data_IF_573127045083
#
_entry.id   IF_573127045083
#
_cell.length_a   1.000
_cell.length_b   1.000
_cell.length_c   1.000
_cell.angle_alpha   90.00
_cell.angle_beta   90.00
_cell.angle_gamma   90.00
#
_symmetry.space_group_name_H-M   'P 1'
#
loop_
_entity.id
_entity.type
_entity.pdbx_description
1 polymer ?
#
# COMPACT_ATOMS: atom_id res chain seq x y z
N UNK A 1 10.84 -20.14 -20.60
CA UNK A 1 11.40 -19.90 -19.11
C UNK A 1 10.44 -20.22 -17.85
N UNK A 2 10.57 -21.23 -17.23
CA UNK A 2 9.54 -20.91 -16.66
C UNK A 2 9.43 -20.39 -14.97
N UNK A 3 8.49 -19.42 -14.81
CA UNK A 3 8.83 -18.46 -13.27
C UNK A 3 8.96 -19.76 -12.48
N UNK A 4 10.23 -19.60 -11.11
CA UNK A 4 10.27 -20.77 -10.20
C UNK A 4 8.64 -20.05 -9.02
N UNK A 5 8.38 -19.13 -9.14
CA UNK A 5 7.84 -18.37 -8.18
C UNK A 5 5.84 -19.47 -8.38
N UNK A 6 5.83 -18.75 -9.58
CA UNK A 6 3.83 -19.15 -10.07
C UNK A 6 4.08 -19.81 -11.37
N UNK A 7 5.27 -20.96 -11.32
CA UNK A 7 4.90 -22.04 -12.25
C UNK A 7 4.36 -21.67 -13.56
N UNK A 8 4.20 -20.36 -14.19
CA UNK A 8 3.86 -20.01 -15.28
C UNK A 8 4.94 -19.57 -16.58
N UNK A 9 5.03 -20.49 -17.49
CA UNK A 9 5.67 -20.54 -18.82
C UNK A 9 5.74 -19.57 -19.14
N UNK A 10 6.85 -18.66 -19.20
CA UNK A 10 7.10 -17.58 -19.93
C UNK A 10 7.65 -17.38 -21.00
N UNK A 11 7.07 -17.52 -22.15
CA UNK A 11 7.35 -17.93 -23.33
C UNK A 11 7.81 -16.48 -24.27
N UNK A 12 9.02 -16.13 -24.20
CA UNK A 12 9.44 -15.49 -25.26
C UNK A 12 10.34 -15.27 -26.32
N UNK A 13 9.37 -14.90 -27.29
CA UNK A 13 9.72 -15.26 -28.31
C UNK A 13 11.72 -14.50 -28.99
N UNK A 14 12.29 -15.57 -29.34
CA UNK A 14 13.65 -15.32 -29.93
C UNK A 14 14.02 -14.49 -30.77
N UNK A 15 14.87 -13.50 -30.59
CA UNK A 15 15.31 -12.86 -31.78
C UNK A 15 16.52 -13.14 -33.19
N UNK A 16 15.93 -13.00 -34.41
CA UNK A 16 16.18 -13.37 -35.15
C UNK A 16 18.23 -12.70 -35.85
N UNK A 17 18.28 -11.88 -34.42
CA UNK A 17 19.44 -10.97 -35.29
C UNK A 17 21.04 -11.93 -34.97
N UNK A 18 22.15 -11.82 -35.60
CA UNK A 18 23.65 -12.28 -35.62
C UNK A 18 23.69 -11.94 -34.12
N UNK A 19 24.31 -12.64 -34.12
CA UNK A 19 25.49 -12.23 -32.51
C UNK A 19 26.44 -11.25 -33.04
N UNK A 20 26.84 -10.49 -31.84
CA UNK A 20 27.54 -8.98 -31.73
C UNK A 20 28.64 -9.14 -32.53
N UNK A 21 29.21 -10.58 -32.15
CA UNK A 21 31.19 -11.15 -33.20
C UNK A 21 30.73 -10.88 -34.52
N UNK A 22 29.40 -11.22 -35.17
CA UNK A 22 29.54 -11.85 -36.44
C UNK A 22 28.89 -10.45 -36.49
N UNK A 23 28.05 -9.52 -36.46
CA UNK A 23 28.02 -7.92 -36.89
C UNK A 23 29.16 -7.19 -36.70
N UNK A 24 30.14 -7.68 -35.93
CA UNK A 24 31.81 -6.47 -35.85
C UNK A 24 32.89 -7.27 -36.94
N UNK A 25 32.85 -8.37 -37.35
CA UNK A 25 33.28 -9.21 -38.33
C UNK A 25 33.27 -8.46 -39.54
N UNK A 26 31.41 -8.24 -40.22
CA UNK A 26 30.95 -7.92 -40.82
C UNK A 26 31.45 -6.15 -41.37
N UNK A 27 31.53 -5.77 -40.11
CA UNK A 27 31.87 -4.49 -40.24
C UNK A 27 33.08 -4.12 -40.16
N UNK A 28 34.15 -4.74 -39.97
CA UNK A 28 35.79 -4.89 -40.20
C UNK A 28 36.04 -5.60 -41.30
N UNK A 29 35.47 -5.80 -42.16
CA UNK A 29 35.72 -6.39 -43.68
C UNK A 29 35.06 -5.26 -44.71
N UNK A 30 34.23 -4.50 -43.96
CA UNK A 30 34.00 -3.09 -44.93
C UNK A 30 33.18 -3.10 -46.33
N UNK A 31 32.99 -4.45 -46.15
CA UNK A 31 31.63 -4.96 -47.34
C UNK A 31 30.69 -5.65 -46.79
N UNK A 32 29.54 -5.10 -47.92
CA UNK A 32 28.41 -6.04 -47.26
C UNK A 32 27.71 -5.88 -48.98
N UNK A 33 27.56 -7.82 -49.06
CA UNK A 33 26.52 -7.93 -49.59
C UNK A 33 25.47 -7.53 -50.42
N UNK A 34 25.09 -7.10 -51.71
CA UNK A 34 24.04 -6.24 -51.63
C UNK A 34 22.87 -7.55 -51.51
N UNK A 35 23.36 -9.14 -51.63
CA UNK A 35 22.06 -10.15 -51.04
C UNK A 35 21.47 -10.00 -50.15
N UNK A 36 22.77 -9.36 -49.21
CA UNK A 36 22.40 -9.78 -47.60
C UNK A 36 21.58 -8.57 -46.68
N UNK A 37 21.74 -7.44 -47.65
CA UNK A 37 20.80 -5.76 -47.01
C UNK A 37 19.54 -6.20 -46.65
N UNK A 38 18.77 -6.93 -47.59
CA UNK A 38 17.04 -7.48 -47.44
C UNK A 38 16.51 -8.66 -46.28
N UNK A 39 17.84 -9.01 -46.02
CA UNK A 39 17.91 -10.18 -44.95
C UNK A 39 18.44 -9.84 -43.16
N UNK A 40 19.16 -8.57 -44.09
CA UNK A 40 19.34 -7.64 -42.24
C UNK A 40 18.02 -7.09 -41.89
N UNK A 41 17.86 -6.24 -42.99
CA UNK A 41 16.80 -5.77 -43.34
C UNK A 41 15.44 -6.21 -42.31
N UNK A 42 15.09 -7.59 -42.54
CA UNK A 42 14.37 -8.14 -42.69
C UNK A 42 14.02 -8.77 -40.76
N UNK A 43 15.40 -9.03 -40.80
CA UNK A 43 15.79 -9.00 -39.15
C UNK A 43 15.60 -8.70 -38.40
N UNK A 44 16.14 -6.84 -38.37
CA UNK A 44 15.97 -5.81 -37.93
C UNK A 44 14.21 -5.67 -37.22
N UNK A 45 13.64 -5.81 -38.67
CA UNK A 45 11.87 -5.80 -38.18
C UNK A 45 11.48 -6.96 -37.47
N UNK A 46 11.67 -7.83 -37.78
CA UNK A 46 11.34 -9.23 -36.92
C UNK A 46 12.00 -8.64 -35.19
N UNK A 47 13.20 -8.07 -34.92
CA UNK A 47 13.72 -7.75 -33.68
C UNK A 47 12.25 -6.62 -33.15
N UNK A 48 12.09 -5.56 -34.15
CA UNK A 48 11.24 -4.89 -33.57
C UNK A 48 10.33 -5.62 -33.18
N UNK A 49 9.51 -6.43 -33.71
CA UNK A 49 8.43 -6.93 -33.40
C UNK A 49 8.43 -7.90 -32.06
N UNK A 50 9.23 -8.53 -31.98
CA UNK A 50 9.62 -9.08 -30.82
C UNK A 50 9.80 -8.19 -29.60
N UNK A 51 10.28 -6.86 -30.07
CA UNK A 51 10.38 -6.32 -28.41
C UNK A 51 8.97 -5.46 -28.48
N UNK A 52 8.70 -5.55 -29.53
CA UNK A 52 6.91 -5.01 -28.81
C UNK A 52 6.31 -6.06 -28.19
N UNK A 53 6.02 -7.39 -28.13
CA UNK A 53 5.72 -8.09 -27.74
C UNK A 53 6.62 -8.33 -26.27
N UNK A 54 7.92 -8.26 -26.01
CA UNK A 54 8.58 -7.34 -24.65
C UNK A 54 8.11 -6.95 -23.85
N UNK A 55 7.70 -5.57 -24.68
CA UNK A 55 7.30 -4.22 -23.30
C UNK A 55 5.54 -4.78 -23.89
N UNK A 56 4.79 -5.21 -24.05
CA UNK A 56 3.60 -5.77 -23.74
C UNK A 56 3.84 -6.62 -22.91
N UNK A 57 4.36 -7.66 -22.48
CA UNK A 57 4.37 -8.64 -21.45
C UNK A 57 5.26 -8.02 -20.10
N UNK A 58 5.95 -7.22 -20.63
CA UNK A 58 6.34 -5.99 -19.35
C UNK A 58 5.16 -5.46 -18.49
N UNK A 59 3.86 -4.79 -19.28
CA UNK A 59 3.10 -3.66 -19.17
C UNK A 59 2.03 -5.00 -18.37
N UNK A 60 2.06 -6.22 -18.62
CA UNK A 60 0.97 -7.47 -18.15
C UNK A 60 1.59 -7.51 -16.52
N UNK A 61 2.44 -7.71 -16.40
CA UNK A 61 3.15 -8.21 -15.28
C UNK A 61 3.33 -6.85 -14.48
N UNK A 62 3.58 -5.29 -14.67
CA UNK A 62 3.68 -4.50 -13.88
C UNK A 62 1.98 -4.46 -13.55
N UNK A 63 1.05 -4.56 -14.59
CA UNK A 63 -0.18 -4.39 -13.74
C UNK A 63 -0.70 -5.50 -13.43
N UNK A 64 0.02 -6.39 -13.10
CA UNK A 64 -0.80 -7.58 -12.25
C UNK A 64 0.50 -7.34 -10.95
N UNK A 65 1.50 -6.96 -11.12
CA UNK A 65 2.02 -6.35 -9.61
C UNK A 65 1.37 -5.54 -8.71
N UNK A 66 0.95 -4.52 -9.54
CA UNK A 66 0.23 -3.00 -9.12
C UNK A 66 -1.00 -3.60 -8.14
N UNK A 67 -1.52 -4.57 -8.90
CA UNK A 67 -3.01 -5.21 -8.78
C UNK A 67 -2.92 -6.17 -6.88
N UNK A 68 -1.63 -6.84 -6.92
CA UNK A 68 -1.10 -7.76 -5.92
C UNK A 68 -1.08 -6.47 -4.76
N UNK A 69 -0.05 -5.52 -5.39
CA UNK A 69 0.37 -4.48 -3.93
C UNK A 69 -0.68 -3.82 -3.22
N UNK A 70 -1.75 -3.51 -4.23
CA UNK A 70 -2.82 -3.17 -3.41
C UNK A 70 -3.58 -3.95 -2.87
N UNK A 71 -4.01 -5.09 -3.38
CA UNK A 71 -4.75 -6.09 -2.44
C UNK A 71 -3.64 -6.42 -1.11
N UNK A 72 -3.22 -6.36 -0.91
CA UNK A 72 -1.71 -6.81 0.12
C UNK A 72 -1.73 -5.80 0.84
N UNK A 73 -1.69 -4.25 0.39
CA UNK A 73 -1.82 -3.00 1.07
C UNK A 73 -3.29 -2.92 2.28
N UNK A 74 -4.46 -3.10 1.31
CA UNK A 74 -5.96 -3.23 1.73
C UNK A 74 -6.07 -4.59 2.93
N UNK A 75 -5.50 -5.42 2.72
CA UNK A 75 -5.60 -6.57 4.00
C UNK A 75 -4.17 -6.02 5.15
N UNK A 76 -3.75 -5.61 5.13
CA UNK A 76 -2.67 -4.96 5.89
C UNK A 76 -3.61 -3.89 6.51
N UNK A 77 -3.69 -3.32 6.30
CA UNK A 77 -4.69 -2.16 6.78
C UNK A 77 -5.69 -2.50 7.33
N UNK A 78 -6.50 -3.83 6.98
CA UNK A 78 -7.97 -4.15 7.92
C UNK A 78 -6.82 -5.45 8.72
N UNK A 79 -6.12 -5.99 8.79
CA UNK A 79 -5.57 -6.73 9.71
C UNK A 79 -5.36 -5.62 10.73
N UNK A 80 -5.00 -4.40 10.66
CA UNK A 80 -4.16 -3.64 11.42
C UNK A 80 -5.73 -3.20 12.54
N UNK A 81 -6.34 -2.86 11.62
CA UNK A 81 -8.19 -2.10 12.21
C UNK A 81 -8.55 -3.04 13.19
N UNK A 82 -8.51 -4.78 12.58
CA UNK A 82 -8.90 -5.72 13.24
C UNK A 82 -8.10 -5.48 14.92
N UNK A 83 -7.31 -5.62 14.94
CA UNK A 83 -5.91 -5.78 15.63
C UNK A 83 -6.25 -4.73 16.60
N UNK A 84 -7.08 -3.56 16.78
CA UNK A 84 -7.47 -3.03 17.54
C UNK A 84 -8.78 -3.28 18.56
N UNK A 85 -9.69 -4.28 18.16
CA UNK A 85 -10.26 -5.04 18.74
C UNK A 85 -9.71 -6.26 19.94
N UNK A 86 -8.58 -5.82 19.83
CA UNK A 86 -7.61 -6.97 21.02
C UNK A 86 -7.21 -6.05 21.65
N UNK A 87 -7.25 -5.02 21.13
CA UNK A 87 -6.59 -3.46 22.46
C UNK A 87 -7.01 -4.05 24.26
N UNK A 88 -6.46 -4.01 24.53
CA UNK A 88 -6.48 -4.12 26.22
C UNK A 88 -7.47 -3.60 26.66
N UNK A 89 -7.33 -2.33 26.72
CA UNK A 89 -8.32 -0.87 26.96
C UNK A 89 -10.07 -2.07 27.37
N UNK A 90 -10.34 -2.49 25.64
CA UNK A 90 -12.13 -3.10 25.81
C UNK A 90 -11.52 -3.84 26.68
N UNK A 91 -11.15 -4.74 27.31
CA UNK A 91 -10.89 -6.08 28.07
C UNK A 91 -11.00 -5.37 29.61
N UNK A 92 -10.93 -3.85 30.24
CA UNK A 92 -10.74 -3.54 31.40
C UNK A 92 -12.34 -3.31 31.69
N UNK A 93 -12.61 -3.59 33.24
CA UNK A 93 -13.95 -3.42 33.90
C UNK A 93 -14.48 -1.89 33.54
N UNK A 94 -15.73 -1.84 33.71
CA UNK A 94 -16.16 -0.42 33.29
C UNK A 94 -15.52 0.56 34.78
N UNK A 95 -15.73 0.02 36.03
CA UNK A 95 -15.09 0.33 37.31
C UNK A 95 -13.59 1.36 37.02
N UNK A 96 -12.53 0.23 36.21
CA UNK A 96 -11.04 0.77 36.16
C UNK A 96 -10.87 1.37 34.76
N UNK A 97 -12.15 1.49 33.89
CA UNK A 97 -12.13 2.65 33.09
C UNK A 97 -12.65 3.98 33.60
N UNK A 98 -13.54 3.72 34.48
CA UNK A 98 -13.97 5.30 35.37
C UNK A 98 -12.86 5.46 36.00
N UNK A 99 -12.13 5.07 36.61
CA UNK A 99 -10.92 5.37 37.86
C UNK A 99 -9.99 6.12 36.46
N UNK A 100 -9.76 5.47 34.95
CA UNK A 100 -8.77 5.92 34.17
C UNK A 100 -9.39 7.70 33.64
N UNK A 101 -10.47 7.54 33.65
CA UNK A 101 -11.11 8.86 33.05
C UNK A 101 -10.97 10.00 34.30
N UNK A 102 -11.20 9.63 35.62
CA UNK A 102 -10.73 10.66 36.75
C UNK A 102 -9.29 10.90 36.83
N UNK A 103 -8.00 9.94 36.61
CA UNK A 103 -6.92 10.45 36.55
C UNK A 103 -6.67 11.41 35.54
N UNK A 104 -7.70 11.48 34.28
CA UNK A 104 -7.48 12.38 33.04
C UNK A 104 -7.63 13.03 33.17
N UNK A 105 -8.72 13.60 33.90
CA UNK A 105 -9.08 15.14 34.45
C UNK A 105 -8.43 15.63 35.94
N UNK A 106 -7.32 16.08 36.24
CA UNK A 106 -7.28 16.60 37.40
C UNK A 106 -7.91 17.91 37.73
N UNK A 107 -8.04 18.50 36.87
CA UNK A 107 -8.91 19.52 37.07
C UNK A 107 -10.09 20.28 36.55
N UNK A 108 -10.75 18.77 36.58
CA UNK A 108 -12.43 19.17 36.74
C UNK A 108 -12.46 18.72 34.88
N UNK A 109 -14.08 18.65 34.52
CA UNK A 109 -14.14 18.68 33.35
C UNK A 109 -14.29 20.02 32.43
N UNK A 110 -13.56 20.23 31.76
CA UNK A 110 -13.43 21.56 30.98
C UNK A 110 -14.06 21.34 29.46
N UNK A 111 -15.20 22.25 29.46
CA UNK A 111 -15.78 21.82 27.88
C UNK A 111 -15.35 23.22 27.11
N UNK A 112 -14.79 23.34 26.51
CA UNK A 112 -14.49 24.64 25.50
C UNK A 112 -15.59 24.41 24.19
N UNK A 113 -15.87 25.56 24.04
CA UNK A 113 -16.95 25.37 22.97
C UNK A 113 -16.03 26.10 21.55
N UNK A 114 -14.61 26.37 22.03
CA UNK A 114 -14.01 26.88 20.69
C UNK A 114 -12.36 25.37 20.34
N UNK A 115 -12.45 24.82 21.41
CA UNK A 115 -11.68 23.27 21.12
C UNK A 115 -12.27 22.22 21.33
N UNK A 116 -11.79 21.11 20.52
CA UNK A 116 -11.84 19.56 20.55
C UNK A 116 -13.07 19.35 21.70
N UNK A 117 -13.99 18.60 21.59
CA UNK A 117 -14.70 18.14 22.34
C UNK A 117 -13.97 17.62 23.48
N UNK A 118 -13.87 18.12 24.90
CA UNK A 118 -13.11 17.89 26.31
C UNK A 118 -14.45 17.59 26.81
N UNK A 119 -14.54 16.01 27.69
CA UNK A 119 -13.35 15.43 27.80
C UNK A 119 -13.38 14.60 26.22
N UNK A 120 -12.09 14.04 25.97
CA UNK A 120 -12.24 13.73 24.64
C UNK A 120 -12.70 12.15 24.90
N UNK A 121 -12.37 11.14 25.90
CA UNK A 121 -12.92 10.08 26.18
C UNK A 121 -14.21 10.02 25.74
N UNK A 122 -15.32 10.83 26.06
CA UNK A 122 -16.57 11.05 25.25
C UNK A 122 -16.99 10.66 24.01
N UNK A 123 -15.70 10.83 23.33
CA UNK A 123 -15.93 10.76 21.57
C UNK A 123 -15.05 9.40 21.49
N UNK A 124 -14.54 8.74 22.11
CA UNK A 124 -14.21 7.79 21.72
C UNK A 124 -14.47 5.97 21.02
N UNK A 125 -15.41 5.84 22.19
CA UNK A 125 -16.36 4.96 21.45
C UNK A 125 -17.99 4.70 22.60
N UNK A 126 -19.10 4.04 22.42
CA UNK A 126 -20.57 4.26 22.96
C UNK A 126 -20.25 4.24 24.34
N UNK A 127 -19.37 3.12 24.32
CA UNK A 127 -19.27 1.89 25.57
C UNK A 127 -18.28 3.15 26.61
N UNK A 128 -17.41 3.93 26.43
CA UNK A 128 -16.54 4.77 26.85
C UNK A 128 -17.65 6.31 27.33
N UNK A 129 -17.91 6.30 26.52
CA UNK A 129 -19.75 7.57 26.90
C UNK A 129 -20.54 7.21 27.97
N UNK A 130 -20.68 5.75 27.94
CA UNK A 130 -21.62 5.19 28.86
C UNK A 130 -21.21 5.32 30.22
N UNK A 131 -19.90 4.57 30.04
CA UNK A 131 -19.40 4.62 31.85
C UNK A 131 -18.49 5.76 32.31
N UNK A 132 -18.58 7.37 31.33
CA UNK A 132 -18.19 8.23 31.80
C UNK A 132 -19.15 8.97 32.33
N UNK A 133 -20.71 8.69 31.75
CA UNK A 133 -21.70 9.55 32.33
C UNK A 133 -22.51 8.89 33.23
N UNK A 134 -22.05 7.67 33.55
CA UNK A 134 -22.40 6.97 34.73
C UNK A 134 -21.37 7.01 35.87
N UNK A 135 -20.39 7.47 35.74
CA UNK A 135 -19.44 7.82 36.93
C UNK A 135 -19.36 9.10 37.41
N UNK A 136 -20.82 9.67 38.44
CA UNK A 136 -20.91 11.15 38.73
C UNK A 136 -19.57 11.77 38.97
N UNK A 137 -18.69 11.27 39.75
CA UNK A 137 -17.28 11.74 40.81
C UNK A 137 -16.23 12.44 38.94
N UNK A 138 -16.73 11.99 37.73
CA UNK A 138 -15.92 12.61 36.95
C UNK A 138 -16.71 14.23 36.75
N UNK A 139 -17.79 14.30 37.09
CA UNK A 139 -18.83 15.18 36.98
C UNK A 139 -18.55 16.82 37.81
N UNK A 140 -17.59 16.52 38.98
CA UNK A 140 -18.16 17.01 39.97
C UNK A 140 -17.73 18.34 39.55
N UNK A 141 -16.64 18.84 38.49
CA UNK A 141 -16.51 20.18 38.21
C UNK A 141 -16.64 20.37 36.74
N UNK A 142 -17.17 21.05 36.24
CA UNK A 142 -17.83 21.55 35.25
C UNK A 142 -17.15 23.17 34.66
N UNK A 143 -16.59 23.34 33.75
CA UNK A 143 -15.65 24.40 33.48
C UNK A 143 -16.18 24.67 32.08
N UNK A 144 -16.53 25.81 31.96
CA UNK A 144 -17.12 26.02 30.38
C UNK A 144 -15.76 27.59 29.89
N UNK A 145 -15.30 27.03 28.92
CA UNK A 145 -14.37 27.91 28.47
C UNK A 145 -15.06 28.75 26.76
N UNK A 146 -15.21 29.90 27.51
CA UNK A 146 -16.18 30.95 26.17
C UNK A 146 -15.23 32.06 26.08
N UNK A 147 -14.46 31.88 24.43
CA UNK A 147 -13.80 33.17 24.08
C UNK A 147 -14.93 34.02 23.73
N UNK A 148 -14.80 35.77 24.03
CA UNK A 148 -15.43 36.58 23.75
C UNK A 148 -14.96 36.97 22.01
#
# INVERSE_FOLDING_TARGET
MLCASCLTEISLPRHPLRSKEQIFQSLREGVLSLSDIPDIRKSISDAHNILKAYDKEIRRLEYTLAVVRSMAGHLKERIQETSFLLSPVRRLPNEILGEIFKFSMPSGSIFSCTKLPSPSFLTVCARWRTVALSTPSIWQSIRLDYSE
#
